data_IF_017531507119
#
_entry.id   IF_017531507119
#
_cell.length_a   1.000
_cell.length_b   1.000
_cell.length_c   1.000
_cell.angle_alpha   90.00
_cell.angle_beta   90.00
_cell.angle_gamma   90.00
#
_symmetry.space_group_name_H-M   'P 1'
#
loop_
_entity.id
_entity.type
_entity.pdbx_description
1 polymer ?
#
# COMPACT_ATOMS: atom_id res chain seq x y z
N UNK A 1 23.90 20.65 20.79
CA UNK A 1 23.07 19.61 22.27
C UNK A 1 23.22 18.62 21.46
N UNK A 2 23.83 17.84 22.37
CA UNK A 2 23.65 16.30 22.31
C UNK A 2 22.16 15.49 22.51
N UNK A 3 21.58 15.33 20.90
CA UNK A 3 19.76 14.73 21.19
C UNK A 3 19.80 13.33 21.92
N UNK A 4 19.43 13.47 23.13
CA UNK A 4 20.15 12.29 23.80
C UNK A 4 18.18 11.83 24.23
N UNK A 5 17.23 12.11 23.23
CA UNK A 5 15.73 11.87 23.46
C UNK A 5 15.50 10.42 23.48
N UNK A 6 16.37 9.29 22.97
CA UNK A 6 15.92 8.17 22.88
C UNK A 6 17.43 7.30 22.98
N UNK A 7 17.04 5.90 23.06
CA UNK A 7 18.44 4.90 23.21
C UNK A 7 19.75 5.57 22.31
N UNK A 8 20.87 4.95 22.76
CA UNK A 8 22.26 5.22 21.94
C UNK A 8 22.01 4.17 20.85
N UNK A 9 22.77 4.62 19.75
CA UNK A 9 22.90 3.95 18.47
C UNK A 9 22.70 2.02 18.62
N UNK A 10 24.38 1.67 19.48
CA UNK A 10 24.71 0.51 20.20
C UNK A 10 23.66 -0.50 21.32
N UNK A 11 22.71 0.59 21.61
CA UNK A 11 21.04 0.08 22.47
C UNK A 11 19.76 -0.80 21.56
N UNK A 12 19.88 0.60 20.22
CA UNK A 12 18.83 -0.06 19.68
C UNK A 12 19.23 -1.00 18.63
N UNK A 13 20.27 -1.13 18.57
CA UNK A 13 20.44 -2.41 17.71
C UNK A 13 20.12 -3.95 18.49
N UNK A 14 20.08 -3.77 19.67
CA UNK A 14 19.47 -5.07 20.60
C UNK A 14 18.35 -4.88 21.41
N UNK A 15 17.96 -3.95 21.02
CA UNK A 15 16.26 -3.41 21.85
C UNK A 15 15.20 -3.91 21.13
N UNK A 16 14.71 -5.48 22.14
CA UNK A 16 13.75 -5.92 21.68
C UNK A 16 11.93 -5.58 21.81
N UNK A 17 12.11 -4.30 22.25
CA UNK A 17 10.46 -3.91 21.90
C UNK A 17 10.29 -3.84 23.92
N UNK A 18 9.23 -3.29 24.14
CA UNK A 18 8.59 -3.24 25.49
C UNK A 18 7.40 -4.06 25.83
N UNK A 19 6.67 -4.00 24.44
CA UNK A 19 5.32 -5.21 24.79
C UNK A 19 5.82 -6.36 24.37
N UNK A 20 5.07 -7.23 25.81
CA UNK A 20 5.00 -8.66 25.04
C UNK A 20 4.58 -9.28 24.11
N UNK A 21 4.85 -10.11 23.13
CA UNK A 21 3.91 -10.35 22.10
C UNK A 21 2.68 -11.55 23.09
N UNK A 22 1.54 -10.91 22.07
CA UNK A 22 0.12 -11.94 23.00
C UNK A 22 0.39 -13.70 23.23
N UNK A 23 -0.06 -14.54 23.74
CA UNK A 23 0.08 -15.74 23.50
C UNK A 23 -0.27 -16.15 21.77
N UNK A 24 -1.92 -15.73 21.93
CA UNK A 24 -2.68 -15.71 20.69
C UNK A 24 -2.56 -15.32 19.38
N UNK A 25 -1.34 -14.73 19.65
CA UNK A 25 -1.06 -13.66 18.47
C UNK A 25 -0.98 -14.24 16.89
N UNK A 26 -0.61 -15.40 17.03
CA UNK A 26 -0.27 -16.34 15.82
C UNK A 26 -2.01 -16.71 14.96
N UNK A 27 -2.85 -17.01 16.33
CA UNK A 27 -4.29 -17.50 16.10
C UNK A 27 -5.24 -16.19 15.76
N UNK A 28 -4.99 -15.04 16.18
CA UNK A 28 -5.42 -13.59 15.78
C UNK A 28 -5.20 -13.62 14.30
N UNK A 29 -4.06 -13.53 14.01
CA UNK A 29 -3.52 -13.25 12.40
C UNK A 29 -4.08 -14.43 11.51
N UNK A 30 -3.94 -15.54 11.99
CA UNK A 30 -4.80 -17.05 11.07
C UNK A 30 -6.23 -16.45 10.97
N UNK A 31 -6.96 -16.07 11.93
CA UNK A 31 -8.01 -15.87 11.64
C UNK A 31 -8.57 -14.80 11.19
N UNK A 32 -7.69 -13.89 11.34
CA UNK A 32 -7.80 -12.25 10.22
C UNK A 32 -7.52 -12.86 8.87
N UNK A 33 -6.42 -13.57 8.65
CA UNK A 33 -6.79 -13.33 7.13
C UNK A 33 -7.25 -14.46 6.46
N UNK A 34 -8.29 -15.40 7.40
CA UNK A 34 -9.11 -16.53 7.29
C UNK A 34 -10.63 -15.61 6.82
N UNK A 35 -11.10 -14.42 7.32
CA UNK A 35 -11.73 -13.98 7.36
C UNK A 35 -11.81 -12.98 5.89
N UNK A 36 -10.69 -12.75 5.79
CA UNK A 36 -10.10 -12.17 4.69
C UNK A 36 -9.90 -12.56 3.18
N UNK A 37 -9.68 -13.84 3.20
CA UNK A 37 -9.99 -14.72 2.51
C UNK A 37 -11.40 -15.18 1.95
N UNK A 38 -12.04 -15.10 2.87
CA UNK A 38 -13.88 -15.26 2.69
C UNK A 38 -14.40 -14.01 2.18
N UNK A 39 -13.87 -12.74 2.04
CA UNK A 39 -14.30 -11.60 1.53
C UNK A 39 -13.83 -11.61 0.36
N UNK A 40 -14.94 -11.48 -0.70
CA UNK A 40 -15.03 -11.21 -2.04
C UNK A 40 -14.49 -10.27 -2.62
N UNK A 41 -13.29 -10.24 -2.81
CA UNK A 41 -12.86 -8.64 -3.20
C UNK A 41 -13.05 -7.55 -4.29
N UNK A 42 -14.12 -8.49 -5.03
CA UNK A 42 -14.86 -7.50 -6.36
C UNK A 42 -13.36 -5.98 -7.07
N UNK A 43 -13.28 -6.58 -7.65
CA UNK A 43 -12.10 -5.69 -8.33
C UNK A 43 -11.87 -5.03 -9.07
N UNK A 44 -12.34 -3.94 -9.04
CA UNK A 44 -12.98 -2.90 -10.32
C UNK A 44 -11.36 -1.72 -10.64
N UNK A 45 -11.51 -1.68 -11.73
CA UNK A 45 -10.62 -1.44 -12.63
C UNK A 45 -11.38 0.33 -13.18
N UNK A 46 -11.39 1.48 -12.87
CA UNK A 46 -11.63 2.50 -13.77
C UNK A 46 -10.48 2.90 -13.62
N UNK A 47 -10.41 3.59 -15.56
CA UNK A 47 -9.49 4.44 -15.93
C UNK A 47 -9.09 6.11 -15.52
N UNK A 48 -8.32 6.27 -15.07
CA UNK A 48 -7.93 7.54 -14.20
C UNK A 48 -8.03 8.41 -15.61
N UNK A 49 -8.39 9.77 -15.34
CA UNK A 49 -8.73 10.90 -16.09
C UNK A 49 -6.86 11.05 -16.90
N UNK A 50 -6.43 10.77 -15.72
CA UNK A 50 -4.88 11.66 -16.00
C UNK A 50 -4.00 10.36 -16.89
N UNK A 51 -3.41 10.74 -18.44
CA UNK A 51 -3.02 9.73 -19.14
C UNK A 51 -1.27 10.32 -19.53
N UNK A 52 -0.90 9.16 -19.97
CA UNK A 52 0.63 8.97 -20.40
C UNK A 52 0.93 8.27 -21.28
N UNK A 53 1.50 8.55 -22.39
CA UNK A 53 2.21 7.97 -23.63
C UNK A 53 2.67 6.39 -23.61
N UNK A 54 3.74 5.84 -21.90
CA UNK A 54 4.28 4.82 -21.78
C UNK A 54 3.46 4.04 -20.66
N UNK A 55 2.51 4.63 -19.85
CA UNK A 55 1.86 4.43 -18.72
C UNK A 55 0.10 4.48 -18.68
N UNK A 56 -0.71 2.86 -18.51
CA UNK A 56 -1.68 3.41 -18.46
C UNK A 56 -2.22 3.41 -16.60
N UNK A 57 -2.84 4.24 -16.21
CA UNK A 57 -3.46 4.63 -15.18
C UNK A 57 -4.31 4.65 -14.78
N UNK A 58 -5.02 3.49 -13.47
CA UNK A 58 -6.12 3.30 -13.22
C UNK A 58 -6.78 3.62 -11.60
N UNK A 59 -8.14 4.05 -11.16
CA UNK A 59 -8.78 4.11 -10.01
C UNK A 59 -8.97 2.53 -9.57
N UNK A 60 -8.13 1.77 -8.80
CA UNK A 60 -8.54 0.32 -8.35
C UNK A 60 -9.04 0.75 -7.33
N UNK A 61 -10.54 -0.30 -6.92
CA UNK A 61 -10.98 -0.13 -6.12
C UNK A 61 -10.73 -1.70 -5.55
N UNK A 62 -11.03 -2.37 -4.62
CA UNK A 62 -11.40 -3.61 -3.91
C UNK A 62 -12.35 -3.97 -2.84
N UNK A 63 -12.90 -5.01 -2.70
CA UNK A 63 -13.36 -5.27 -0.91
C UNK A 63 -12.25 -5.62 0.32
N UNK A 64 -12.78 -4.95 0.94
CA UNK A 64 -11.68 -5.83 2.27
C UNK A 64 -12.50 -6.03 3.52
N UNK A 65 -12.06 -6.53 4.18
CA UNK A 65 -13.00 -6.80 5.93
C UNK A 65 -13.94 -6.13 6.17
N UNK A 66 -14.90 -6.34 6.50
CA UNK A 66 -15.97 -5.35 7.33
C UNK A 66 -16.66 -5.08 5.73
N UNK A 67 -16.64 -5.32 4.19
CA UNK A 67 -17.37 -4.86 3.24
C UNK A 67 -16.74 -3.27 3.10
N UNK A 68 -15.17 -3.14 3.43
CA UNK A 68 -15.27 -1.91 3.02
C UNK A 68 -14.51 -1.47 2.28
N UNK A 69 -14.93 -0.45 1.00
CA UNK A 69 -14.68 -0.16 -0.32
C UNK A 69 -12.83 0.15 -0.29
N UNK A 70 -11.90 -0.46 -0.55
CA UNK A 70 -10.62 -0.09 -0.36
C UNK A 70 -10.27 0.62 -2.25
N UNK A 71 -9.63 2.05 -1.78
CA UNK A 71 -8.57 2.68 -3.25
C UNK A 71 -7.85 2.27 -3.16
N UNK A 72 -7.11 1.81 -4.34
CA UNK A 72 -6.10 2.41 -4.53
C UNK A 72 -5.74 2.84 -6.15
N UNK A 73 -4.58 3.66 -5.91
CA UNK A 73 -4.07 4.49 -7.41
C UNK A 73 -3.13 3.26 -8.11
N UNK A 74 -3.61 2.59 -9.10
CA UNK A 74 -2.32 1.87 -10.14
C UNK A 74 -1.80 2.22 -11.48
N UNK A 75 -0.90 2.06 -12.02
CA UNK A 75 0.03 2.16 -12.65
C UNK A 75 0.30 1.33 -13.40
N UNK A 76 0.29 0.97 -14.68
CA UNK A 76 1.47 0.04 -15.23
C UNK A 76 1.66 0.31 -16.45
N UNK A 77 2.99 -0.45 -17.24
CA UNK A 77 3.45 -0.05 -18.33
C UNK A 77 2.33 -0.41 -19.91
N UNK A 78 2.21 0.87 -20.38
CA UNK A 78 1.12 0.09 -21.61
C UNK A 78 1.36 -0.70 -22.56
N UNK A 79 3.06 -1.16 -23.10
CA UNK A 79 2.71 -2.35 -23.90
C UNK A 79 4.00 -3.82 -22.90
N UNK A 80 3.30 -4.06 -21.89
CA UNK A 80 3.78 -4.78 -21.36
C UNK A 80 3.28 -6.47 -21.71
N UNK A 81 4.22 -7.09 -22.44
CA UNK A 81 4.23 -8.21 -23.47
C UNK A 81 4.13 -9.36 -22.63
N UNK A 82 4.76 -9.44 -21.13
CA UNK A 82 5.44 -10.80 -19.94
C UNK A 82 4.34 -10.46 -18.85
N UNK A 83 4.43 -10.91 -17.72
CA UNK A 83 4.28 -10.97 -16.47
C UNK A 83 5.50 -9.88 -15.93
N UNK A 84 5.47 -8.90 -14.97
CA UNK A 84 6.65 -8.19 -14.72
C UNK A 84 6.69 -7.78 -13.21
N UNK A 85 7.46 -7.27 -12.84
CA UNK A 85 7.47 -6.87 -11.12
C UNK A 85 6.51 -6.12 -11.22
N UNK A 86 6.24 -5.79 -9.44
CA UNK A 86 5.37 -5.12 -8.86
C UNK A 86 5.84 -4.25 -7.46
N UNK A 87 5.34 -2.61 -7.58
CA UNK A 87 5.51 -1.94 -6.25
C UNK A 87 4.75 -2.00 -5.78
N UNK A 88 4.22 -2.03 -4.59
CA UNK A 88 2.94 -1.94 -3.56
C UNK A 88 3.94 -0.28 -2.70
N UNK A 89 2.95 0.59 -2.56
CA UNK A 89 3.13 2.04 -1.83
C UNK A 89 2.34 1.94 -0.79
N UNK A 90 2.72 2.41 0.47
CA UNK A 90 1.90 2.93 1.59
C UNK A 90 2.36 4.47 2.14
N UNK A 91 1.20 4.96 2.15
CA UNK A 91 1.77 6.64 2.38
C UNK A 91 1.61 6.70 4.16
N UNK A 92 2.52 7.90 4.51
CA UNK A 92 2.28 8.18 6.19
C UNK A 92 1.14 8.28 6.82
N UNK A 93 1.14 8.85 8.14
CA UNK A 93 0.11 8.74 8.85
C UNK A 93 -0.98 10.06 8.36
N UNK A 94 -2.68 10.00 8.42
CA UNK A 94 -3.02 10.95 7.91
C UNK A 94 -3.03 11.72 6.21
N UNK A 95 -2.13 11.02 5.74
CA UNK A 95 -1.68 11.38 4.67
C UNK A 95 -2.83 10.58 3.55
N UNK A 96 -2.71 10.72 2.01
CA UNK A 96 -2.66 9.42 1.16
C UNK A 96 -1.69 9.52 0.27
N UNK A 97 -2.16 8.78 -0.86
CA UNK A 97 -0.93 8.34 -1.94
C UNK A 97 -0.31 9.53 -3.04
N UNK A 98 -1.22 10.36 -2.80
CA UNK A 98 -1.35 11.40 -3.38
C UNK A 98 -1.32 11.83 -4.72
N UNK A 99 -0.61 12.76 -5.77
CA UNK A 99 -1.34 12.56 -7.15
C UNK A 99 -0.19 11.81 -8.02
N UNK A 100 -0.69 11.56 -9.26
CA UNK A 100 0.13 10.51 -10.37
C UNK A 100 1.10 10.59 -10.73
N UNK A 101 1.71 12.01 -10.79
CA UNK A 101 3.31 12.55 -10.93
C UNK A 101 4.22 12.63 -9.48
N UNK A 102 3.32 12.38 -8.79
CA UNK A 102 4.38 12.34 -7.12
C UNK A 102 4.79 10.96 -7.23
N UNK A 103 5.93 11.39 -5.88
CA UNK A 103 6.83 10.28 -5.62
C UNK A 103 7.48 8.52 -6.66
N UNK A 104 7.47 9.30 -7.64
CA UNK A 104 8.38 8.05 -8.56
C UNK A 104 7.38 7.15 -8.94
N UNK A 105 5.71 7.23 -9.30
CA UNK A 105 5.18 6.45 -9.88
C UNK A 105 5.23 6.18 -10.96
N UNK A 106 5.03 7.01 -11.78
CA UNK A 106 5.71 6.60 -13.18
C UNK A 106 7.07 6.58 -13.13
N UNK A 107 7.85 6.65 -12.95
CA UNK A 107 9.33 6.39 -13.06
C UNK A 107 9.33 4.43 -12.69
N UNK A 108 8.79 4.28 -12.02
CA UNK A 108 8.42 2.31 -12.01
C UNK A 108 7.65 1.56 -13.04
N UNK A 109 7.00 2.62 -13.63
CA UNK A 109 6.29 2.28 -15.02
C UNK A 109 7.50 2.29 -16.40
N UNK A 110 7.81 3.33 -15.99
CA UNK A 110 8.48 3.67 -17.09
C UNK A 110 10.01 2.97 -17.32
N UNK A 111 10.00 2.25 -15.63
CA UNK A 111 11.34 0.75 -15.79
C UNK A 111 10.76 -0.72 -15.37
N UNK A 112 9.51 -0.63 -16.03
CA UNK A 112 8.93 -1.58 -16.33
C UNK A 112 8.13 -2.34 -15.22
N UNK A 113 8.02 -1.84 -13.97
CA UNK A 113 7.40 -2.20 -12.94
C UNK A 113 5.13 -1.89 -12.63
N UNK A 114 4.66 -2.59 -12.49
CA UNK A 114 3.30 -2.13 -12.16
C UNK A 114 3.50 -1.42 -11.09
N UNK A 115 2.96 -0.41 -10.73
CA UNK A 115 2.90 0.83 -9.27
C UNK A 115 1.56 0.34 -8.55
N UNK A 116 1.47 -0.09 -7.18
CA UNK A 116 0.06 0.27 -6.74
C UNK A 116 0.37 0.92 -5.43
N UNK A 117 -0.48 1.93 -5.50
CA UNK A 117 -0.29 3.07 -4.27
C UNK A 117 -1.94 2.95 -3.38
N UNK A 118 -2.01 2.39 -1.94
CA UNK A 118 -3.05 2.19 -1.57
C UNK A 118 -3.34 3.26 -0.36
N UNK A 119 -4.72 3.82 -0.67
CA UNK A 119 -5.03 4.82 0.85
C UNK A 119 -5.72 3.99 1.29
N UNK A 120 -5.07 4.38 3.17
CA UNK A 120 -5.36 3.55 3.74
C UNK A 120 -6.93 4.01 4.36
N UNK A 121 -7.54 3.46 5.00
CA UNK A 121 -9.37 3.55 5.21
C UNK A 121 -9.43 5.00 6.18
N UNK A 122 -9.97 6.07 5.86
CA UNK A 122 -10.48 6.91 6.39
C UNK A 122 -9.20 7.94 6.95
N UNK A 123 -8.59 8.42 6.14
CA UNK A 123 -7.56 8.98 5.94
C UNK A 123 -7.37 9.64 5.18
N UNK A 124 -6.55 10.70 4.44
CA UNK A 124 -6.61 11.26 3.29
C UNK A 124 -6.82 10.79 2.17
N UNK A 125 -7.63 9.94 1.52
CA UNK A 125 -7.32 9.01 0.68
C UNK A 125 -8.86 9.29 0.42
N UNK A 126 -9.13 7.98 -0.92
CA UNK A 126 -10.79 7.73 -1.15
C UNK A 126 -11.07 6.44 -0.50
N UNK A 127 -10.38 5.64 0.60
CA UNK A 127 -10.79 4.79 0.87
C UNK A 127 -11.79 5.10 1.95
N UNK A 128 -12.76 3.94 2.14
CA UNK A 128 -13.95 4.24 3.62
C UNK A 128 -13.15 3.34 4.76
#
# INVERSE_FOLDING_TARGET
>A
MTLLFDMPMEKLQVYGGRNPRPAEFDQFWADSLAEMMATDPDPELIPADFSTPFAECFHLYFTGVGGARIHARLVRPRNQTSQGPAVLQFHGYSGAIGDWSEESRLAFAAAGFTYAGMDCRGQGGLSE
#
